data_IF_219390223184
#
_entry.id   IF_219390223184
#
_cell.length_a   1.000
_cell.length_b   1.000
_cell.length_c   1.000
_cell.angle_alpha   90.00
_cell.angle_beta   90.00
_cell.angle_gamma   90.00
#
_symmetry.space_group_name_H-M   'P 1'
#
loop_
_entity.id
_entity.type
_entity.pdbx_description
1 polymer ?
#
# COMPACT_ATOMS: atom_id res chain seq x y z
N UNK A 1 42.52 85.29 -29.40
CA UNK A 1 41.26 85.96 -28.84
C UNK A 1 40.30 84.72 -27.55
N UNK A 2 40.05 85.48 -26.59
CA UNK A 2 39.96 84.44 -24.99
C UNK A 2 38.55 84.35 -25.31
N UNK A 3 37.47 83.53 -24.93
CA UNK A 3 36.48 83.03 -23.88
C UNK A 3 36.18 81.88 -23.28
N UNK A 4 36.65 82.10 -22.49
CA UNK A 4 36.06 81.69 -20.97
C UNK A 4 35.23 80.63 -20.66
N UNK A 5 35.80 80.00 -19.91
CA UNK A 5 34.95 78.29 -18.50
C UNK A 5 33.75 79.14 -18.13
N UNK A 6 32.77 77.98 -18.67
CA UNK A 6 31.66 77.98 -17.27
C UNK A 6 31.94 76.36 -17.13
N UNK A 7 31.57 75.88 -15.52
CA UNK A 7 31.50 74.50 -14.98
C UNK A 7 30.05 74.64 -14.55
N UNK A 8 29.47 73.43 -15.06
CA UNK A 8 28.35 72.80 -14.49
C UNK A 8 28.72 71.81 -14.21
N UNK A 9 28.74 70.85 -13.08
CA UNK A 9 28.86 69.79 -12.86
C UNK A 9 27.08 69.45 -12.48
N UNK A 10 26.74 68.59 -13.36
CA UNK A 10 25.17 67.98 -13.28
C UNK A 10 25.59 66.33 -12.46
N UNK A 11 25.35 66.21 -11.59
CA UNK A 11 25.14 64.34 -11.14
C UNK A 11 23.93 63.72 -11.56
N UNK A 12 24.43 62.70 -12.83
CA UNK A 12 23.26 61.81 -13.37
C UNK A 12 23.78 60.97 -12.52
N UNK A 13 22.54 60.60 -11.26
CA UNK A 13 22.20 59.21 -10.93
C UNK A 13 21.61 58.13 -11.88
N UNK A 14 22.16 57.66 -12.26
CA UNK A 14 21.45 56.17 -12.95
C UNK A 14 21.34 55.13 -12.17
N UNK A 15 20.13 55.21 -11.69
CA UNK A 15 19.45 53.73 -11.02
C UNK A 15 18.40 53.50 -12.53
N UNK A 16 18.88 52.34 -12.92
CA UNK A 16 17.48 51.48 -13.52
C UNK A 16 17.94 50.04 -14.42
N UNK A 17 17.90 48.71 -13.40
CA UNK A 17 17.24 47.77 -13.25
C UNK A 17 17.85 46.72 -14.26
N UNK A 18 18.60 45.73 -13.28
CA UNK A 18 18.84 44.54 -13.99
C UNK A 18 18.14 43.72 -14.54
N UNK A 19 17.43 43.83 -15.83
CA UNK A 19 16.17 42.57 -15.98
C UNK A 19 16.79 41.10 -15.70
N UNK A 20 16.63 40.41 -14.83
CA UNK A 20 17.18 38.91 -14.60
C UNK A 20 16.53 38.49 -15.44
N UNK A 21 16.59 38.00 -16.05
CA UNK A 21 16.47 36.94 -17.02
C UNK A 21 16.68 35.74 -16.17
N UNK A 22 15.21 35.33 -15.43
CA UNK A 22 15.16 33.95 -14.80
C UNK A 22 15.48 33.01 -16.49
N UNK A 23 16.13 31.97 -15.69
CA UNK A 23 16.32 30.73 -16.91
C UNK A 23 15.04 29.76 -16.60
N UNK A 24 13.94 30.41 -16.96
CA UNK A 24 12.97 29.01 -16.45
C UNK A 24 13.57 27.47 -17.29
N UNK A 25 13.75 26.75 -16.72
CA UNK A 25 14.58 25.90 -17.07
C UNK A 25 14.07 24.64 -18.01
N UNK A 26 14.22 24.86 -18.90
CA UNK A 26 13.62 23.62 -20.41
C UNK A 26 13.94 22.35 -19.19
N UNK A 27 12.72 21.81 -18.72
CA UNK A 27 12.79 20.99 -18.29
C UNK A 27 12.36 19.88 -19.84
N UNK A 28 13.57 18.73 -20.10
CA UNK A 28 13.80 17.86 -21.21
C UNK A 28 11.82 17.14 -20.86
N UNK A 29 11.45 17.16 -21.87
CA UNK A 29 10.24 16.62 -22.12
C UNK A 29 10.20 15.00 -22.15
N UNK A 30 10.24 14.47 -20.93
CA UNK A 30 10.19 13.18 -21.07
C UNK A 30 8.70 12.37 -21.43
N UNK A 31 9.39 11.49 -22.64
CA UNK A 31 7.89 10.71 -22.76
C UNK A 31 7.75 9.34 -22.29
N UNK A 32 6.31 9.07 -21.86
CA UNK A 32 5.94 8.21 -21.14
C UNK A 32 5.10 6.99 -21.83
N UNK A 33 5.12 6.04 -21.72
CA UNK A 33 3.72 5.12 -22.13
C UNK A 33 3.01 5.14 -20.33
N UNK A 34 1.42 4.66 -20.51
CA UNK A 34 0.79 4.00 -19.83
C UNK A 34 0.92 2.73 -19.52
N UNK A 35 1.26 2.12 -18.54
CA UNK A 35 1.07 0.92 -17.90
C UNK A 35 -0.24 0.08 -17.68
N UNK A 36 -1.09 0.65 -17.67
CA UNK A 36 -1.92 0.12 -17.17
C UNK A 36 -3.56 0.23 -18.31
N UNK A 37 -4.93 -0.43 -18.30
CA UNK A 37 -5.62 -0.18 -18.73
C UNK A 37 -6.60 0.70 -19.23
N UNK A 38 -6.78 1.64 -18.26
CA UNK A 38 -7.31 2.84 -17.81
C UNK A 38 -6.23 3.93 -17.16
N UNK A 39 -6.07 4.91 -17.27
CA UNK A 39 -5.42 5.55 -16.10
C UNK A 39 -6.02 6.68 -16.29
N UNK A 40 -6.66 7.46 -15.09
CA UNK A 40 -7.68 8.66 -14.67
C UNK A 40 -6.90 9.51 -15.10
N UNK A 41 -7.05 10.94 -15.86
CA UNK A 41 -6.36 12.07 -15.74
C UNK A 41 -7.79 12.89 -15.16
N UNK A 42 -6.72 13.69 -13.90
CA UNK A 42 -7.36 14.83 -13.48
C UNK A 42 -7.25 16.24 -12.92
N UNK A 43 -7.93 16.87 -12.45
CA UNK A 43 -7.89 18.85 -12.40
C UNK A 43 -6.75 18.93 -11.47
N UNK A 44 -6.37 17.90 -10.77
CA UNK A 44 -5.19 17.94 -9.45
C UNK A 44 -4.61 16.87 -8.86
N UNK A 45 -3.31 16.98 -8.10
CA UNK A 45 -2.44 15.79 -7.97
C UNK A 45 -2.98 15.46 -6.84
N UNK A 46 -4.41 15.04 -6.48
CA UNK A 46 -5.21 13.96 -5.57
C UNK A 46 -6.12 13.18 -6.54
N UNK A 47 -6.73 11.63 -5.38
CA UNK A 47 -7.30 10.67 -5.65
C UNK A 47 -8.83 11.08 -5.49
N UNK A 48 -9.19 12.25 -4.83
CA UNK A 48 -10.26 12.77 -4.67
C UNK A 48 -10.78 14.05 -5.47
N UNK A 49 -9.87 14.63 -6.61
CA UNK A 49 -10.09 15.43 -7.59
C UNK A 49 -10.86 14.80 -9.23
N UNK A 50 -11.26 15.74 -9.54
CA UNK A 50 -12.46 15.59 -10.58
C UNK A 50 -11.88 15.04 -11.62
N UNK A 51 -12.19 13.72 -12.13
CA UNK A 51 -11.87 12.77 -13.44
C UNK A 51 -12.25 13.59 -14.98
N UNK A 52 -11.22 13.67 -15.24
CA UNK A 52 -11.58 14.92 -16.91
C UNK A 52 -11.42 14.01 -17.62
N UNK A 53 -11.18 12.49 -17.83
CA UNK A 53 -10.69 11.77 -19.05
C UNK A 53 -10.07 10.29 -18.46
N UNK A 54 -9.10 10.01 -19.61
CA UNK A 54 -8.66 8.69 -18.95
C UNK A 54 -7.48 8.87 -20.15
N UNK A 55 -6.74 7.50 -20.21
CA UNK A 55 -5.71 7.09 -20.88
C UNK A 55 -5.45 5.59 -21.26
N UNK A 56 -5.44 5.20 -21.98
CA UNK A 56 -5.96 3.66 -22.51
C UNK A 56 -4.93 3.12 -22.39
N UNK A 57 -4.38 1.98 -22.04
CA UNK A 57 -2.72 1.25 -22.29
C UNK A 57 -1.98 1.68 -23.10
N UNK A 58 -0.97 1.89 -23.15
CA UNK A 58 0.20 2.35 -24.26
C UNK A 58 0.12 3.56 -24.84
N UNK A 59 -0.99 4.03 -24.22
CA UNK A 59 -0.84 5.97 -24.62
C UNK A 59 0.36 6.55 -24.31
N UNK A 60 1.08 7.00 -25.17
CA UNK A 60 2.21 7.98 -25.06
C UNK A 60 1.53 9.40 -24.47
N UNK A 61 2.40 9.76 -23.50
CA UNK A 61 2.28 11.37 -22.80
C UNK A 61 3.61 12.04 -22.57
N UNK A 62 3.55 13.12 -22.81
CA UNK A 62 4.49 13.73 -22.61
C UNK A 62 4.37 14.66 -20.89
N UNK A 63 5.21 14.58 -20.34
CA UNK A 63 5.25 15.05 -18.68
C UNK A 63 6.04 16.11 -18.49
N UNK A 64 5.20 16.97 -18.40
CA UNK A 64 5.48 18.19 -17.67
C UNK A 64 5.88 18.53 -16.45
N UNK A 65 5.59 18.14 -15.70
CA UNK A 65 5.94 18.44 -14.22
C UNK A 65 5.81 16.65 -13.33
N UNK A 66 6.17 16.63 -12.21
CA UNK A 66 5.97 15.38 -11.66
C UNK A 66 6.13 15.77 -10.20
N UNK A 67 4.99 15.67 -9.17
CA UNK A 67 4.82 16.32 -7.80
C UNK A 67 3.54 15.59 -7.48
N UNK A 68 4.41 15.27 -6.33
CA UNK A 68 3.68 14.23 -4.85
C UNK A 68 3.23 12.83 -5.49
N UNK A 69 3.91 12.13 -6.33
CA UNK A 69 3.32 10.63 -6.86
C UNK A 69 2.05 10.96 -8.24
N UNK A 70 2.35 12.45 -8.88
CA UNK A 70 0.83 12.26 -10.27
C UNK A 70 2.04 13.61 -11.04
N UNK A 71 1.82 12.83 -12.20
CA UNK A 71 2.43 13.38 -13.33
C UNK A 71 1.17 14.78 -14.05
N UNK A 72 1.93 15.88 -14.02
CA UNK A 72 0.76 17.10 -14.82
C UNK A 72 1.18 16.43 -16.73
N UNK A 73 0.14 16.62 -17.41
CA UNK A 73 0.74 16.30 -18.54
C UNK A 73 -0.72 16.88 -19.44
N UNK A 74 -0.02 17.07 -20.79
CA UNK A 74 -1.49 17.48 -21.58
C UNK A 74 -2.28 16.71 -22.52
N UNK A 75 -3.75 17.16 -22.08
CA UNK A 75 -5.20 16.51 -22.37
C UNK A 75 -5.81 17.11 -22.74
N UNK A 76 -6.10 16.98 -23.93
CA UNK A 76 -7.39 17.19 -24.61
C UNK A 76 -7.23 19.06 -24.89
N UNK A 77 -5.52 19.36 -24.83
CA UNK A 77 -5.78 20.93 -24.87
C UNK A 77 -6.23 21.60 -23.35
N UNK A 78 -5.89 20.80 -22.46
CA UNK A 78 -5.62 21.53 -21.42
C UNK A 78 -4.60 20.64 -20.57
N UNK A 79 -3.77 20.71 -19.40
CA UNK A 79 -3.30 20.24 -18.18
C UNK A 79 -4.27 19.35 -17.76
N UNK A 80 -3.72 18.30 -17.11
CA UNK A 80 -4.14 17.44 -16.14
C UNK A 80 -3.33 16.73 -14.94
N UNK A 81 -3.53 15.73 -13.98
CA UNK A 81 -2.86 14.90 -13.86
C UNK A 81 -2.74 13.35 -13.21
N UNK A 82 -2.07 13.06 -13.90
CA UNK A 82 -2.28 11.47 -13.70
C UNK A 82 -1.32 10.56 -12.54
N UNK A 83 -1.95 9.21 -12.33
CA UNK A 83 -0.82 9.29 -11.52
C UNK A 83 0.80 8.50 -12.28
N UNK A 84 1.54 9.15 -11.78
CA UNK A 84 2.80 8.85 -12.84
C UNK A 84 3.29 7.36 -12.22
N UNK A 85 3.30 6.81 -10.79
CA UNK A 85 3.07 5.07 -10.88
C UNK A 85 2.99 4.43 -12.06
N UNK A 86 1.35 4.60 -12.86
CA UNK A 86 1.22 4.30 -14.17
C UNK A 86 1.79 4.53 -15.57
N UNK A 87 2.95 5.06 -15.07
CA UNK A 87 3.86 5.45 -16.56
C UNK A 87 5.24 4.54 -16.06
N UNK A 88 5.48 4.14 -17.57
CA UNK A 88 6.61 3.62 -18.39
C UNK A 88 7.20 4.47 -18.86
N UNK A 89 8.57 4.94 -18.43
CA UNK A 89 9.77 5.38 -19.34
C UNK A 89 9.48 4.97 -20.79
N UNK A 90 9.52 5.64 -21.90
CA UNK A 90 10.17 5.28 -23.13
C UNK A 90 11.86 5.27 -23.09
N UNK A 91 12.30 4.08 -23.39
CA UNK A 91 13.83 4.11 -23.30
C UNK A 91 14.12 4.68 -25.00
N UNK A 92 14.99 5.47 -24.96
CA UNK A 92 15.70 6.28 -25.64
C UNK A 92 16.35 5.13 -26.33
N UNK A 93 16.27 4.81 -27.66
CA UNK A 93 16.93 4.09 -28.33
C UNK A 93 18.60 4.44 -28.15
N UNK A 94 19.32 3.69 -27.04
CA UNK A 94 20.47 4.23 -25.99
C UNK A 94 21.40 3.33 -25.05
N UNK A 95 20.69 2.21 -24.80
CA UNK A 95 20.62 1.80 -23.31
C UNK A 95 21.63 1.14 -23.46
N UNK A 96 22.96 1.55 -23.19
CA UNK A 96 24.26 1.19 -22.53
C UNK A 96 23.72 -0.16 -21.83
N UNK A 97 24.21 -1.42 -21.72
CA UNK A 97 23.97 -2.51 -21.18
C UNK A 97 23.97 -2.23 -19.63
N UNK A 98 22.61 -2.42 -18.87
CA UNK A 98 22.80 -2.13 -17.53
C UNK A 98 23.21 -3.72 -16.25
N UNK A 99 24.96 -3.77 -16.52
CA UNK A 99 25.70 -4.90 -15.80
C UNK A 99 25.40 -5.67 -14.74
N UNK A 100 24.93 -6.90 -14.73
CA UNK A 100 24.86 -7.89 -14.06
C UNK A 100 23.92 -8.14 -12.76
N UNK A 101 24.06 -6.89 -11.86
CA UNK A 101 23.43 -6.69 -10.91
C UNK A 101 22.24 -5.50 -10.76
N UNK A 102 20.90 -6.09 -11.12
CA UNK A 102 20.08 -5.25 -10.97
C UNK A 102 18.89 -6.07 -10.00
N UNK A 103 18.00 -4.79 -9.55
CA UNK A 103 16.77 -5.42 -8.43
C UNK A 103 15.05 -5.02 -8.79
N UNK A 104 14.56 -6.15 -9.18
CA UNK A 104 13.59 -5.66 -9.73
C UNK A 104 12.05 -5.20 -8.32
N UNK A 105 11.64 -3.98 -8.15
CA UNK A 105 10.43 -3.73 -7.22
C UNK A 105 9.32 -4.88 -7.09
N UNK A 106 9.52 -5.39 -6.03
CA UNK A 106 8.32 -6.32 -5.49
C UNK A 106 6.68 -5.74 -5.25
N UNK A 107 6.69 -4.78 -4.98
CA UNK A 107 5.27 -4.05 -4.40
C UNK A 107 5.34 -2.31 -4.91
N UNK A 108 3.56 -2.09 -5.02
CA UNK A 108 3.36 -1.13 -5.48
C UNK A 108 3.73 0.25 -4.49
N UNK A 109 4.36 1.57 -4.71
CA UNK A 109 4.73 2.48 -3.57
C UNK A 109 5.64 2.47 -2.79
N UNK A 110 6.90 1.86 -3.39
CA UNK A 110 7.96 1.49 -2.13
C UNK A 110 8.90 2.96 -2.29
N UNK A 111 8.99 3.02 -0.77
CA UNK A 111 9.70 4.21 -1.22
C UNK A 111 11.09 4.29 -1.38
N UNK A 112 12.17 5.14 -2.17
CA UNK A 112 13.27 5.57 -2.30
C UNK A 112 13.38 6.61 -1.18
N UNK A 113 14.55 6.48 -0.33
CA UNK A 113 15.00 7.49 0.62
C UNK A 113 16.43 7.96 0.21
N UNK A 114 17.43 8.80 0.85
CA UNK A 114 17.91 9.55 1.16
C UNK A 114 19.49 8.90 1.65
N UNK A 115 19.25 7.87 2.53
CA UNK A 115 19.64 6.89 3.24
C UNK A 115 19.75 5.68 3.56
N UNK A 116 20.03 4.58 4.15
CA UNK A 116 20.00 3.28 4.34
C UNK A 116 18.95 3.36 5.65
N UNK A 117 17.98 3.69 5.89
CA UNK A 117 17.36 3.20 7.56
C UNK A 117 15.98 4.29 7.27
N UNK A 118 15.08 3.77 7.91
CA UNK A 118 13.46 4.64 7.77
C UNK A 118 13.13 5.86 8.51
N UNK A 119 14.79 6.35 8.77
CA UNK A 119 15.10 7.88 9.47
C UNK A 119 15.23 8.50 8.63
N UNK A 120 15.91 8.12 7.43
CA UNK A 120 16.12 9.41 6.12
C UNK A 120 15.24 9.62 5.73
N UNK A 121 15.54 10.90 5.05
CA UNK A 121 14.04 11.15 4.08
C UNK A 121 13.53 10.92 3.44
N UNK A 122 12.35 10.32 2.99
CA UNK A 122 11.34 9.60 1.69
C UNK A 122 12.13 10.73 0.37
N UNK A 123 12.65 10.50 -0.60
CA UNK A 123 13.47 11.09 -1.64
C UNK A 123 12.12 10.74 -2.87
N UNK A 124 11.46 9.56 -2.89
CA UNK A 124 10.34 9.13 -3.71
C UNK A 124 10.12 7.86 -3.80
N UNK A 125 9.10 7.77 -4.66
CA UNK A 125 8.51 6.04 -4.73
C UNK A 125 8.42 5.63 -5.81
N UNK A 126 8.26 3.74 -5.75
CA UNK A 126 8.58 3.13 -6.51
C UNK A 126 7.78 2.09 -6.83
N UNK A 127 7.18 1.07 -8.37
CA UNK A 127 6.43 0.55 -8.08
C UNK A 127 6.60 -1.22 -8.34
N UNK A 128 6.06 -2.03 -8.65
CA UNK A 128 5.86 -3.16 -8.52
C UNK A 128 6.60 -3.54 -10.07
N UNK A 129 8.27 -4.29 -10.24
CA UNK A 129 8.01 -5.17 -11.63
C UNK A 129 9.38 -3.82 -11.93
N UNK A 130 9.41 -2.55 -11.47
CA UNK A 130 10.32 -1.81 -11.95
C UNK A 130 11.74 -2.10 -11.47
N UNK A 131 13.12 -2.05 -12.61
CA UNK A 131 13.90 -2.29 -11.98
C UNK A 131 15.15 -1.46 -12.25
N UNK A 132 15.98 -1.26 -10.64
CA UNK A 132 16.79 -0.40 -10.82
C UNK A 132 18.87 -1.15 -11.03
N UNK A 133 19.62 -0.64 -11.45
CA UNK A 133 20.92 -1.31 -10.93
C UNK A 133 21.08 -0.62 -9.61
N UNK A 134 21.69 -2.10 -8.90
CA UNK A 134 22.17 -2.35 -7.62
C UNK A 134 23.56 -1.47 -7.94
N UNK A 135 23.98 -0.63 -6.44
CA UNK A 135 25.22 -0.16 -6.44
C UNK A 135 26.03 -0.48 -5.17
N UNK A 136 25.33 -0.26 -4.29
CA UNK A 136 25.91 -1.22 -3.00
C UNK A 136 24.62 -1.73 -2.08
N UNK A 137 25.30 -2.36 -0.77
CA UNK A 137 23.89 -2.20 0.18
C UNK A 137 24.75 -2.39 1.26
N UNK A 138 23.80 -1.76 2.28
CA UNK A 138 24.40 -1.36 3.68
C UNK A 138 22.95 -2.23 4.55
N UNK A 139 23.40 -3.02 5.48
CA UNK A 139 22.07 -3.42 6.49
C UNK A 139 21.28 -4.36 5.26
N UNK A 140 20.30 -3.77 5.31
CA UNK A 140 18.63 -4.67 4.53
C UNK A 140 18.47 -3.42 3.93
N UNK A 141 19.44 -2.46 3.32
CA UNK A 141 19.11 -1.27 2.32
C UNK A 141 19.89 -1.67 1.02
N UNK A 142 19.42 -1.35 0.03
CA UNK A 142 19.92 -1.15 -1.40
C UNK A 142 20.29 0.22 -1.83
N UNK A 143 21.13 0.77 -1.98
CA UNK A 143 21.56 1.88 -3.15
C UNK A 143 21.60 1.50 -4.38
N UNK A 144 20.54 2.03 -4.92
CA UNK A 144 20.06 1.59 -6.10
C UNK A 144 20.39 2.93 -7.38
N UNK A 145 20.63 3.04 -9.02
CA UNK A 145 20.65 4.10 -9.38
C UNK A 145 19.26 4.13 -10.08
N UNK A 146 19.04 5.67 -9.76
CA UNK A 146 17.67 5.94 -10.28
C UNK A 146 17.62 6.44 -11.77
N UNK A 147 16.07 6.39 -12.60
CA UNK A 147 16.01 6.44 -13.93
C UNK A 147 16.78 7.88 -14.29
N UNK A 148 16.51 8.83 -13.31
CA UNK A 148 17.26 10.49 -13.85
C UNK A 148 18.88 10.18 -13.22
N UNK A 149 19.36 9.40 -13.15
CA UNK A 149 20.76 9.14 -12.36
C UNK A 149 21.63 9.10 -11.57
N UNK A 150 20.75 9.63 -10.29
CA UNK A 150 20.76 10.10 -8.58
C UNK A 150 21.10 8.06 -8.37
N UNK A 151 21.53 8.75 -7.40
CA UNK A 151 21.41 7.08 -5.95
C UNK A 151 20.05 7.66 -5.04
N UNK A 152 19.38 6.35 -4.85
CA UNK A 152 18.40 6.28 -3.79
C UNK A 152 18.81 5.04 -2.89
N UNK A 153 17.94 5.29 -1.67
CA UNK A 153 17.90 3.81 -1.22
C UNK A 153 16.49 2.85 -1.26
N UNK A 154 16.74 1.87 -1.15
CA UNK A 154 15.25 1.03 -1.30
C UNK A 154 15.44 -0.25 -0.25
N UNK A 155 14.55 -0.51 0.27
CA UNK A 155 14.79 -1.63 1.34
C UNK A 155 14.77 -3.30 0.36
N UNK A 156 15.64 -3.65 1.06
CA UNK A 156 15.81 -4.80 0.20
C UNK A 156 14.47 -6.18 0.51
N UNK A 157 13.99 -5.86 1.52
CA UNK A 157 12.93 -6.67 1.70
C UNK A 157 11.42 -6.13 0.49
N UNK A 158 11.69 -4.92 -0.11
CA UNK A 158 10.78 -4.63 -1.37
C UNK A 158 10.95 -4.92 -2.36
N UNK A 159 12.54 -5.53 -2.72
CA UNK A 159 12.80 -6.07 -4.29
C UNK A 159 13.24 -7.72 -3.86
N UNK A 160 13.04 -8.05 -5.84
CA UNK A 160 13.70 -9.51 -6.05
C UNK A 160 15.02 -8.92 -6.82
N UNK A 161 16.01 -9.71 -6.29
CA UNK A 161 17.61 -9.94 -6.89
C UNK A 161 17.26 -10.50 -8.68
N UNK A 162 17.61 -10.29 -9.41
CA UNK A 162 17.29 -10.73 -10.78
C UNK A 162 18.22 -12.15 -10.73
N UNK A 163 18.24 -12.99 -9.95
CA UNK A 163 18.29 -14.39 -10.57
C UNK A 163 17.01 -15.12 -10.52
N UNK A 164 17.11 -15.22 -11.79
CA UNK A 164 16.03 -15.98 -12.53
C UNK A 164 14.70 -16.64 -11.83
N UNK A 165 13.61 -16.26 -11.05
CA UNK A 165 12.34 -17.28 -10.94
C UNK A 165 12.66 -18.58 -11.55
N UNK A 166 13.01 -19.48 -11.19
CA UNK A 166 12.38 -20.85 -11.35
C UNK A 166 10.81 -21.10 -10.53
N UNK A 167 10.15 -21.39 -10.92
CA UNK A 167 8.60 -21.67 -10.38
C UNK A 167 9.05 -23.00 -9.92
N UNK A 168 9.60 -22.99 -8.26
CA UNK A 168 9.68 -23.92 -7.16
C UNK A 168 8.63 -24.13 -7.06
N UNK A 169 8.26 -25.27 -7.35
CA UNK A 169 6.73 -25.51 -6.57
C UNK A 169 7.47 -26.31 -4.98
N UNK A 170 8.03 -25.53 -4.33
CA UNK A 170 8.45 -26.31 -2.71
C UNK A 170 7.49 -25.88 -2.12
N UNK A 171 6.77 -26.52 -0.93
CA UNK A 171 5.89 -26.53 0.13
C UNK A 171 6.28 -25.29 0.87
N UNK A 172 4.85 -24.54 0.83
CA UNK A 172 5.48 -23.22 1.52
C UNK A 172 5.65 -23.98 2.86
N UNK A 173 6.76 -23.67 3.67
CA UNK A 173 6.92 -24.02 4.83
C UNK A 173 6.59 -22.89 5.36
N UNK A 174 4.97 -22.79 6.47
CA UNK A 174 5.17 -22.15 7.30
C UNK A 174 6.09 -21.67 8.34
N UNK A 175 6.62 -20.14 8.18
CA UNK A 175 7.51 -19.39 9.03
C UNK A 175 6.25 -18.97 10.27
N UNK A 176 6.46 -19.86 11.69
CA UNK A 176 5.69 -19.97 12.86
C UNK A 176 6.42 -18.40 13.49
N UNK A 177 6.02 -18.10 14.28
CA UNK A 177 6.26 -16.44 14.38
C UNK A 177 7.14 -17.12 15.97
N UNK A 178 8.50 -16.58 16.03
CA UNK A 178 9.23 -16.88 16.91
C UNK A 178 8.73 -17.22 18.43
N UNK A 179 9.36 -18.14 19.17
CA UNK A 179 8.73 -17.90 20.69
C UNK A 179 9.82 -16.75 21.16
N UNK A 180 8.97 -15.60 21.01
CA UNK A 180 9.15 -14.02 22.08
C UNK A 180 9.17 -14.65 23.42
N UNK A 181 9.87 -13.41 24.36
CA UNK A 181 9.95 -13.84 25.51
C UNK A 181 8.73 -12.95 26.18
N UNK A 182 7.90 -14.60 26.08
CA UNK A 182 6.44 -14.74 26.74
C UNK A 182 6.22 -14.02 27.89
N UNK A 183 5.46 -12.63 27.90
CA UNK A 183 4.68 -11.98 29.35
C UNK A 183 3.01 -12.63 29.19
N UNK A 184 2.53 -13.76 29.49
CA UNK A 184 1.28 -14.64 29.64
C UNK A 184 0.50 -14.06 29.68
N UNK A 185 -0.56 -13.80 28.81
CA UNK A 185 -1.94 -12.77 28.49
C UNK A 185 -1.50 -12.07 27.91
N UNK A 186 -0.46 -11.08 27.05
CA UNK A 186 -0.45 -10.17 26.22
C UNK A 186 -0.01 -10.54 25.68
N UNK A 187 0.36 -9.83 24.15
CA UNK A 187 1.21 -9.98 23.08
C UNK A 187 1.98 -9.51 22.49
N UNK A 188 2.76 -9.09 23.80
CA UNK A 188 3.92 -8.48 23.57
C UNK A 188 5.47 -8.97 22.87
N UNK A 189 5.77 -8.04 21.94
CA UNK A 189 6.85 -9.31 21.11
C UNK A 189 6.14 -9.95 19.77
N UNK A 190 5.18 -9.28 20.11
CA UNK A 190 3.88 -10.47 18.28
C UNK A 190 3.76 -9.69 17.54
N UNK A 191 4.22 -9.61 15.95
CA UNK A 191 3.72 -8.87 15.23
C UNK A 191 1.99 -9.18 14.23
N UNK A 192 1.49 -8.64 14.26
CA UNK A 192 -0.04 -8.59 13.58
C UNK A 192 0.20 -8.19 11.90
N UNK A 193 -0.29 -8.99 10.85
CA UNK A 193 -0.24 -7.66 10.01
C UNK A 193 -2.10 -7.99 9.74
N UNK A 194 -2.42 -6.86 9.85
CA UNK A 194 -3.81 -6.97 9.69
C UNK A 194 -4.27 -6.31 8.33
N UNK A 195 -5.40 -7.07 7.85
CA UNK A 195 -5.75 -6.85 6.53
C UNK A 195 -7.15 -6.37 6.32
N UNK A 196 -7.70 -5.20 5.96
CA UNK A 196 -9.35 -5.03 6.00
C UNK A 196 -8.97 -4.92 4.64
N UNK A 197 -10.34 -5.72 4.30
CA UNK A 197 -10.53 -6.46 3.07
C UNK A 197 -10.58 -5.15 1.83
N UNK A 198 -10.95 -5.54 0.84
CA UNK A 198 -11.61 -4.46 -0.10
C UNK A 198 -10.63 -3.11 -0.31
N UNK A 199 -11.02 -2.06 -0.55
CA UNK A 199 -10.60 -0.70 -0.52
C UNK A 199 -10.37 -0.09 -2.15
N UNK A 200 -10.78 1.39 -2.36
CA UNK A 200 -10.74 2.26 -3.36
C UNK A 200 -11.63 1.80 -3.93
N UNK A 201 -11.58 1.27 -5.44
CA UNK A 201 -12.59 1.26 -6.35
C UNK A 201 -13.40 -0.48 -6.51
N UNK A 202 -13.10 -1.48 -6.00
CA UNK A 202 -13.38 -2.56 -4.92
C UNK A 202 -14.10 -2.21 -3.87
N UNK A 203 -15.65 -1.89 -3.64
CA UNK A 203 -16.25 -1.87 -2.59
C UNK A 203 -16.66 -2.95 -1.82
N UNK A 204 -16.12 -4.38 -1.98
CA UNK A 204 -16.33 -5.62 -1.53
C UNK A 204 -17.86 -5.87 -2.01
N UNK A 205 -19.02 -6.50 -0.83
CA UNK A 205 -20.30 -6.57 -0.86
C UNK A 205 -20.72 -5.29 -0.88
N UNK A 206 -21.78 -5.28 -1.33
CA UNK A 206 -22.94 -4.29 -1.34
C UNK A 206 -24.42 -4.34 -0.30
N UNK A 207 -24.20 -4.07 0.70
CA UNK A 207 -24.90 -4.50 1.74
C UNK A 207 -26.45 -3.91 2.06
N UNK A 208 -27.72 -4.45 2.88
CA UNK A 208 -28.52 -3.71 3.17
C UNK A 208 -28.09 -2.34 3.09
N UNK A 209 -28.91 -1.08 2.57
CA UNK A 209 -28.70 0.21 2.63
C UNK A 209 -27.71 0.74 1.35
N UNK A 210 -27.27 0.11 1.17
CA UNK A 210 -26.31 0.68 -0.05
C UNK A 210 -24.64 0.75 1.01
N UNK A 211 -24.72 -0.16 2.33
CA UNK A 211 -23.77 -0.05 3.09
C UNK A 211 -22.41 -0.97 1.95
N UNK A 212 -21.17 0.10 1.95
CA UNK A 212 -19.89 -1.08 1.28
C UNK A 212 -19.32 -1.57 2.42
N UNK A 213 -18.80 -2.81 2.05
CA UNK A 213 -17.96 -3.71 2.84
C UNK A 213 -16.77 -3.32 2.95
N UNK A 214 -16.16 -2.28 2.56
CA UNK A 214 -14.91 -2.00 2.48
C UNK A 214 -14.49 -0.90 3.16
N UNK A 215 -15.86 -0.19 4.01
CA UNK A 215 -15.93 0.68 4.80
C UNK A 215 -16.09 0.05 6.15
N UNK A 216 -17.24 -0.97 6.80
CA UNK A 216 -17.32 -2.01 7.65
C UNK A 216 -15.41 -2.19 7.85
N UNK A 217 -15.05 -3.20 7.10
CA UNK A 217 -13.72 -3.88 7.01
C UNK A 217 -12.71 -2.60 7.95
N UNK A 218 -12.34 -1.65 7.03
CA UNK A 218 -11.49 -0.40 7.34
C UNK A 218 -11.79 -0.13 8.53
N UNK A 219 -13.37 0.31 8.92
CA UNK A 219 -13.74 0.82 10.45
C UNK A 219 -13.68 -0.59 11.58
N UNK A 220 -13.61 -1.68 11.66
CA UNK A 220 -13.79 -2.74 12.23
C UNK A 220 -11.75 -3.13 12.48
N UNK A 221 -11.30 -3.24 11.42
CA UNK A 221 -9.72 -3.48 11.20
C UNK A 221 -8.88 -2.29 12.15
N UNK A 222 -9.85 -0.69 12.50
CA UNK A 222 -9.05 -0.01 13.02
C UNK A 222 -9.51 -0.30 14.36
N UNK A 223 -10.50 -0.57 14.82
CA UNK A 223 -10.55 -0.68 16.17
C UNK A 223 -9.99 -1.76 16.35
N UNK A 224 -9.99 -3.13 15.38
CA UNK A 224 -8.73 -4.35 15.69
C UNK A 224 -7.32 -3.76 16.59
N UNK A 225 -7.16 -3.22 15.32
CA UNK A 225 -5.70 -2.68 15.34
C UNK A 225 -5.21 -1.94 16.61
N UNK A 226 -6.07 -1.20 17.08
CA UNK A 226 -5.83 -0.50 18.54
C UNK A 226 -6.38 -1.37 19.87
N UNK A 227 -7.21 -2.35 19.68
CA UNK A 227 -6.97 -3.13 20.58
C UNK A 227 -5.68 -4.28 20.93
N UNK A 228 -5.50 -4.84 19.70
CA UNK A 228 -3.82 -5.55 19.44
C UNK A 228 -2.94 -4.86 19.79
N UNK A 229 -2.75 -3.16 19.69
CA UNK A 229 -1.67 -2.61 19.77
C UNK A 229 -1.86 -2.26 21.57
N UNK A 230 -2.66 -2.26 22.50
CA UNK A 230 -3.28 -1.97 23.69
C UNK A 230 -2.69 -3.39 24.86
N UNK A 231 -3.13 -4.91 23.85
CA UNK A 231 -2.03 -5.81 24.10
C UNK A 231 -1.44 -6.54 24.58
N UNK A 232 0.18 -4.98 23.40
CA UNK A 232 1.18 -4.84 23.49
C UNK A 232 1.78 -5.46 22.32
N UNK A 233 0.62 -5.78 21.03
CA UNK A 233 1.26 -6.34 19.66
C UNK A 233 1.85 -5.08 18.59
N UNK A 234 2.54 -5.72 17.79
CA UNK A 234 3.16 -4.58 16.84
C UNK A 234 1.87 -4.69 15.45
N UNK A 235 1.32 -3.71 14.97
CA UNK A 235 0.38 -4.06 14.15
C UNK A 235 0.70 -3.17 12.95
N UNK A 236 0.64 -3.96 11.55
CA UNK A 236 1.08 -3.90 10.35
C UNK A 236 -0.62 -3.34 9.44
N UNK A 237 -0.40 -3.04 9.25
CA UNK A 237 -2.34 -2.41 8.31
C UNK A 237 -1.64 -2.51 7.23
N UNK A 238 -2.19 -3.55 6.10
CA UNK A 238 -2.31 -3.86 5.02
C UNK A 238 -2.36 -2.43 4.18
N UNK A 239 -3.34 -1.72 4.22
CA UNK A 239 -3.80 0.14 3.80
C UNK A 239 -4.38 0.54 4.70
N UNK A 240 -4.06 1.88 5.05
CA UNK A 240 -4.51 2.69 5.58
C UNK A 240 -5.54 3.78 4.57
N UNK A 241 -6.98 3.69 4.77
CA UNK A 241 -7.91 4.68 4.84
C UNK A 241 -8.51 3.87 3.31
N UNK A 242 -9.24 4.65 2.34
CA UNK A 242 -9.77 3.88 1.48
C UNK A 242 -8.73 4.06 0.34
N UNK A 243 -8.08 3.00 0.16
CA UNK A 243 -7.03 2.72 -1.16
C UNK A 243 -7.26 0.85 -1.84
N UNK A 244 -7.48 1.14 -2.88
CA UNK A 244 -7.52 -0.65 -3.27
C UNK A 244 -5.47 -1.33 -3.25
N UNK A 245 -6.32 -2.50 -2.67
CA UNK A 245 -5.18 -3.14 -2.79
C UNK A 245 -5.14 -4.61 -3.59
N UNK A 246 -4.78 -5.33 -4.54
CA UNK A 246 -4.76 -6.39 -5.39
C UNK A 246 -4.28 -7.91 -4.34
N UNK A 247 -4.56 -8.78 -4.35
CA UNK A 247 -4.54 -9.78 -3.44
C UNK A 247 -3.09 -9.92 -3.31
N UNK A 248 -2.34 -10.17 -4.36
CA UNK A 248 -0.72 -10.27 -4.60
C UNK A 248 0.33 -9.33 -3.57
N UNK A 249 -0.33 -7.92 -3.80
CA UNK A 249 0.12 -6.82 -2.52
C UNK A 249 -0.23 -7.04 -0.78
N UNK A 250 -1.10 -7.52 -0.74
CA UNK A 250 -1.66 -8.69 0.76
C UNK A 250 -0.66 -9.41 1.37
N UNK A 251 -0.43 -10.06 0.60
CA UNK A 251 0.41 -11.37 0.53
C UNK A 251 1.72 -10.73 0.77
N UNK A 252 2.07 -9.98 -0.40
CA UNK A 252 3.33 -9.50 0.01
C UNK A 252 3.91 -8.87 1.06
N UNK A 253 2.99 -7.86 1.62
CA UNK A 253 3.00 -7.28 2.74
C UNK A 253 3.05 -7.97 3.72
N UNK A 254 2.26 -9.21 4.18
CA UNK A 254 2.88 -9.87 4.83
C UNK A 254 3.96 -10.79 4.95
N UNK A 255 4.43 -11.49 4.23
CA UNK A 255 5.74 -12.01 4.09
C UNK A 255 6.69 -11.15 4.50
N UNK A 256 6.87 -9.81 3.92
CA UNK A 256 7.91 -8.68 4.46
C UNK A 256 8.22 -9.06 6.18
N UNK A 257 7.04 -9.62 6.95
CA UNK A 257 6.87 -9.98 8.28
C UNK A 257 6.65 -11.16 8.61
N UNK A 258 8.03 -11.92 8.11
CA UNK A 258 7.78 -13.60 8.17
C UNK A 258 7.30 -14.01 9.26
N UNK A 259 8.01 -13.33 10.73
CA UNK A 259 7.33 -13.68 12.27
C UNK A 259 6.17 -13.39 12.36
N UNK A 260 5.63 -13.28 11.45
CA UNK A 260 3.68 -12.06 11.75
C UNK A 260 2.59 -13.16 11.99
N UNK A 261 1.95 -12.99 11.95
CA UNK A 261 0.22 -13.22 12.00
C UNK A 261 -0.15 -12.38 11.08
N UNK A 262 -0.81 -12.80 10.00
CA UNK A 262 -1.70 -12.28 8.81
C UNK A 262 -3.53 -12.29 9.38
N UNK A 263 -4.13 -11.24 9.51
CA UNK A 263 -5.51 -11.51 9.56
C UNK A 263 -6.05 -10.27 8.88
N UNK A 264 -6.84 -11.60 7.86
CA UNK A 264 -7.89 -10.84 6.44
C UNK A 264 -9.43 -10.69 7.36
N UNK A 265 -9.55 -8.99 7.25
CA UNK A 265 -11.50 -9.04 7.64
C UNK A 265 -12.09 -9.01 6.72
N UNK A 266 -13.11 -9.25 7.01
CA UNK A 266 -14.11 -9.53 5.46
C UNK A 266 -15.47 -9.57 6.58
N UNK A 267 -16.40 -9.32 5.41
CA UNK A 267 -17.87 -9.48 5.67
C UNK A 267 -18.94 -9.85 4.73
N UNK A 268 -19.08 -11.22 4.99
CA UNK A 268 -20.04 -12.14 4.25
C UNK A 268 -21.02 -11.72 3.12
N UNK A 269 -21.15 -12.17 1.97
CA UNK A 269 -22.25 -11.85 1.27
C UNK A 269 -23.22 -13.20 0.77
N UNK A 270 -24.53 -13.04 0.92
CA UNK A 270 -25.38 -13.93 -0.06
C UNK A 270 -26.84 -13.36 -0.53
N UNK A 271 -26.79 -14.17 -1.58
CA UNK A 271 -27.79 -14.11 -2.00
C UNK A 271 -29.36 -14.72 -1.81
N UNK A 272 -29.10 -15.55 -0.99
CA UNK A 272 -30.22 -15.83 -0.08
C UNK A 272 -29.97 -14.98 1.56
N UNK A 273 -31.11 -14.30 1.92
CA UNK A 273 -30.85 -13.00 2.63
C UNK A 273 -31.15 -14.03 4.31
N UNK A 274 -31.34 -15.46 4.38
CA UNK A 274 -31.20 -15.86 5.75
C UNK A 274 -30.09 -16.70 5.82
N UNK A 275 -28.89 -16.48 4.92
CA UNK A 275 -27.29 -16.86 5.10
C UNK A 275 -27.04 -15.80 6.41
N UNK A 276 -26.52 -16.39 7.51
CA UNK A 276 -26.23 -15.54 8.52
C UNK A 276 -24.86 -15.92 9.25
N UNK A 277 -23.96 -15.41 10.42
CA UNK A 277 -23.49 -15.48 11.11
C UNK A 277 -21.79 -15.52 10.50
N UNK A 278 -21.43 -15.82 11.95
CA UNK A 278 -19.48 -15.32 11.56
C UNK A 278 -18.73 -16.79 11.07
N UNK A 279 -17.77 -16.66 10.45
CA UNK A 279 -16.84 -18.06 10.48
C UNK A 279 -15.76 -17.25 10.10
N UNK A 280 -14.50 -18.14 10.52
CA UNK A 280 -12.98 -17.75 10.59
C UNK A 280 -12.63 -19.16 9.55
N UNK A 281 -11.98 -18.64 8.24
CA UNK A 281 -10.81 -19.50 7.25
C UNK A 281 -9.57 -19.22 7.28
N UNK A 282 -9.40 -20.81 7.29
CA UNK A 282 -8.07 -21.20 7.20
C UNK A 282 -7.32 -22.17 5.77
N UNK A 283 -6.48 -21.91 5.36
CA UNK A 283 -5.77 -23.16 3.99
C UNK A 283 -4.98 -23.81 4.75
N UNK A 284 -4.15 -24.05 5.22
CA UNK A 284 -2.93 -24.77 5.37
C UNK A 284 -3.19 -25.31 6.77
N UNK A 285 -3.06 -26.46 7.23
CA UNK A 285 -3.09 -27.07 8.89
C UNK A 285 -2.77 -26.36 10.03
N UNK A 286 -1.36 -26.08 10.03
CA UNK A 286 -0.64 -24.80 11.00
C UNK A 286 -1.85 -23.61 11.13
N UNK A 287 -2.54 -23.59 10.31
CA UNK A 287 -3.61 -21.73 10.18
C UNK A 287 -4.89 -22.73 10.95
N UNK A 288 -5.41 -23.67 10.90
CA UNK A 288 -6.28 -24.65 11.87
C UNK A 288 -6.35 -24.16 13.54
N UNK A 289 -5.36 -24.17 14.40
CA UNK A 289 -5.91 -24.08 15.58
C UNK A 289 -5.82 -22.27 16.11
N UNK A 290 -4.90 -21.90 15.45
CA UNK A 290 -5.39 -20.30 15.63
C UNK A 290 -6.97 -19.48 14.81
N UNK A 291 -7.35 -20.35 13.94
CA UNK A 291 -8.67 -19.99 13.29
C UNK A 291 -9.53 -20.68 14.32
N UNK A 292 -9.59 -21.64 14.74
CA UNK A 292 -10.26 -22.18 16.27
C UNK A 292 -10.19 -21.09 17.55
N UNK A 293 -8.95 -20.70 17.63
CA UNK A 293 -8.82 -19.92 18.68
C UNK A 293 -9.91 -18.65 18.78
N UNK A 294 -9.49 -17.86 17.70
CA UNK A 294 -10.37 -16.57 17.16
C UNK A 294 -11.87 -16.88 17.04
N UNK A 295 -12.37 -17.70 16.56
CA UNK A 295 -13.84 -18.71 16.22
C UNK A 295 -14.71 -18.59 17.23
N UNK A 296 -13.62 -18.83 18.60
CA UNK A 296 -14.38 -20.10 19.76
C UNK A 296 -14.61 -18.30 20.33
N UNK A 297 -13.53 -17.40 20.91
CA UNK A 297 -13.81 -16.21 21.29
C UNK A 297 -15.08 -15.37 20.20
N UNK A 298 -14.92 -15.44 19.31
CA UNK A 298 -16.03 -14.43 18.76
C UNK A 298 -17.33 -15.28 18.69
N UNK A 299 -17.61 -16.47 19.14
CA UNK A 299 -18.97 -17.17 19.52
C UNK A 299 -19.27 -16.78 20.79
N UNK A 300 -18.27 -16.74 21.89
CA UNK A 300 -18.47 -16.34 23.29
C UNK A 300 -18.80 -14.81 23.30
N UNK A 301 -18.53 -13.64 22.56
CA UNK A 301 -18.71 -12.79 23.31
C UNK A 301 -19.36 -11.93 22.39
N UNK A 302 -20.03 -12.33 21.24
CA UNK A 302 -20.68 -11.64 20.19
C UNK A 302 -22.19 -12.48 19.94
N UNK A 303 -22.95 -11.69 19.84
CA UNK A 303 -24.33 -12.16 19.02
C UNK A 303 -24.88 -12.98 18.34
N UNK A 304 -24.04 -13.20 17.25
CA UNK A 304 -24.32 -13.50 15.92
C UNK A 304 -23.87 -15.04 15.88
N UNK A 305 -24.59 -16.01 14.66
CA UNK A 305 -24.83 -17.07 14.78
C UNK A 305 -22.98 -17.90 14.77
N UNK A 306 -23.05 -18.81 14.95
CA UNK A 306 -21.37 -19.22 15.05
C UNK A 306 -20.97 -20.20 13.89
N UNK A 307 -20.45 -20.37 12.95
CA UNK A 307 -20.42 -20.86 11.42
C UNK A 307 -18.90 -22.10 11.64
N UNK A 308 -18.21 -21.97 12.66
CA UNK A 308 -16.71 -22.87 13.00
C UNK A 308 -15.78 -22.06 12.22
N UNK A 309 -14.90 -22.85 12.43
CA UNK A 309 -13.80 -22.41 11.94
C UNK A 309 -13.50 -23.74 10.02
N UNK A 310 -13.14 -23.39 8.78
CA UNK A 310 -13.66 -23.57 7.99
C UNK A 310 -12.21 -23.71 7.08
N UNK A 311 -11.56 -24.69 6.35
CA UNK A 311 -10.93 -24.25 5.20
C UNK A 311 -11.48 -24.05 4.00
N UNK A 312 -10.90 -22.86 3.47
CA UNK A 312 -10.78 -21.50 2.12
C UNK A 312 -9.98 -21.45 1.58
N UNK A 313 -10.13 -21.88 0.28
CA UNK A 313 -9.35 -21.59 -0.42
C UNK A 313 -9.26 -19.83 -0.88
N UNK A 314 -8.68 -19.04 0.03
CA UNK A 314 -8.39 -17.90 -0.46
C UNK A 314 -7.13 -17.55 -0.74
N UNK A 315 -6.87 -16.61 -1.57
CA UNK A 315 -5.30 -16.57 -2.03
C UNK A 315 -4.83 -15.92 -1.23
N UNK A 316 -5.08 -15.14 0.06
CA UNK A 316 -4.56 -14.38 0.77
C UNK A 316 -3.91 -15.47 2.28
N UNK A 317 -4.91 -16.15 1.83
CA UNK A 317 -4.61 -17.55 2.99
C UNK A 317 -3.39 -18.36 2.45
N UNK A 318 -3.60 -19.01 0.88
CA UNK A 318 -3.12 -19.47 0.37
C UNK A 318 -1.32 -19.73 -0.23
N UNK A 319 -1.86 -18.40 -0.67
CA UNK A 319 -0.25 -18.18 -1.15
C UNK A 319 0.44 -17.26 0.23
N UNK A 320 0.15 -17.13 1.39
CA UNK A 320 1.02 -16.64 2.72
C UNK A 320 1.74 -17.58 3.34
N UNK A 321 3.11 -17.29 3.85
CA UNK A 321 4.03 -17.95 4.51
C UNK A 321 3.97 -17.69 6.04
N UNK A 322 3.46 -16.52 6.65
CA UNK A 322 2.91 -16.59 8.07
C UNK A 322 1.82 -17.18 8.13
N UNK A 323 1.57 -17.12 9.98
CA UNK A 323 0.26 -17.79 10.10
C UNK A 323 -1.17 -16.74 9.53
N UNK A 324 -2.07 -17.39 9.10
CA UNK A 324 -2.97 -16.49 8.25
C UNK A 324 -4.31 -17.46 8.58
N UNK A 325 -5.38 -16.41 8.67
CA UNK A 325 -6.78 -16.30 8.72
C UNK A 325 -7.62 -15.63 8.33
N UNK A 326 -8.76 -15.77 7.66
CA UNK A 326 -9.46 -14.81 7.16
C UNK A 326 -10.99 -14.77 7.75
N UNK A 327 -11.57 -13.76 8.66
CA UNK A 327 -12.41 -13.76 9.08
C UNK A 327 -13.47 -13.04 8.50
N UNK A 328 -14.88 -13.66 8.25
CA UNK A 328 -16.11 -13.14 7.96
C UNK A 328 -16.76 -12.87 9.34
N UNK A 329 -17.10 -11.83 9.28
CA UNK A 329 -17.96 -11.06 10.72
C UNK A 329 -19.52 -10.80 10.45
N UNK A 330 -19.89 -11.66 9.96
CA UNK A 330 -21.41 -11.67 9.68
C UNK A 330 -21.93 -11.27 8.11
N UNK A 331 -22.97 -11.44 7.60
CA UNK A 331 -23.54 -11.47 6.49
C UNK A 331 -24.34 -9.78 6.22
N UNK A 332 -23.18 -8.99 5.59
CA UNK A 332 -23.82 -7.72 5.18
C UNK A 332 -25.19 -7.86 4.49
N UNK A 333 -25.89 -8.76 3.64
CA UNK A 333 -27.12 -9.01 3.41
C UNK A 333 -28.16 -9.59 4.19
N UNK A 334 -27.73 -10.19 5.05
CA UNK A 334 -28.97 -10.34 6.15
C UNK A 334 -29.37 -9.60 7.11
N UNK A 335 -30.51 -9.54 7.21
CA UNK A 335 -31.23 -7.87 8.13
C UNK A 335 -30.64 -7.91 9.27
N UNK A 336 -30.81 -9.05 10.15
CA UNK A 336 -29.83 -9.21 11.47
C UNK A 336 -28.82 -9.12 11.63
N UNK A 337 -27.82 -9.92 10.95
CA UNK A 337 -26.72 -9.51 11.22
C UNK A 337 -26.11 -8.32 10.68
N UNK A 338 -26.30 -7.73 9.86
CA UNK A 338 -26.59 -6.18 9.37
C UNK A 338 -26.74 -5.23 10.52
N UNK A 339 -27.70 -5.31 11.23
CA UNK A 339 -27.91 -3.99 12.01
C UNK A 339 -27.04 -4.93 13.12
N UNK A 340 -26.77 -5.72 13.64
CA UNK A 340 -25.34 -5.86 14.58
C UNK A 340 -23.83 -5.49 14.26
N UNK A 341 -23.37 -5.84 13.02
CA UNK A 341 -21.75 -5.38 12.50
C UNK A 341 -21.93 -3.87 12.20
N UNK A 342 -22.88 -3.40 12.60
CA UNK A 342 -22.99 -1.88 12.17
C UNK A 342 -22.68 -1.52 13.46
N UNK A 343 -23.01 -1.61 14.88
CA UNK A 343 -22.89 -1.19 15.90
C UNK A 343 -21.20 -1.27 16.62
N UNK A 344 -21.08 -0.13 17.22
CA UNK A 344 -19.77 -0.06 18.03
C UNK A 344 -19.34 -0.87 18.64
N UNK A 345 -20.53 -1.58 19.53
CA UNK A 345 -20.60 -2.66 20.64
C UNK A 345 -20.15 -3.71 19.49
N UNK A 346 -20.96 -4.30 19.01
CA UNK A 346 -20.14 -5.28 18.04
C UNK A 346 -19.09 -5.50 17.41
N UNK A 347 -18.28 -4.04 17.14
CA UNK A 347 -17.20 -3.84 16.65
C UNK A 347 -15.58 -4.07 17.45
N UNK A 348 -15.92 -3.28 18.65
CA UNK A 348 -15.01 -3.83 19.90
C UNK A 348 -15.55 -5.09 20.54
N UNK A 349 -16.59 -6.16 20.30
CA UNK A 349 -16.74 -7.18 20.93
C UNK A 349 -15.69 -7.95 20.14
N UNK A 350 -16.03 -8.13 18.80
CA UNK A 350 -14.81 -8.62 18.06
C UNK A 350 -13.88 -8.18 18.29
N UNK A 351 -13.23 -6.79 18.25
CA UNK A 351 -11.61 -6.70 18.80
C UNK A 351 -11.14 -7.39 20.05
N UNK A 352 -12.36 -7.38 20.74
CA UNK A 352 -11.87 -7.96 22.01
C UNK A 352 -11.85 -9.34 22.01
N UNK A 353 -12.53 -10.38 21.05
CA UNK A 353 -12.53 -11.63 20.55
C UNK A 353 -11.34 -11.82 19.79
N UNK A 354 -10.53 -11.23 18.72
CA UNK A 354 -9.66 -11.85 18.52
C UNK A 354 -8.26 -11.14 18.91
N UNK A 355 -8.31 -10.47 19.68
CA UNK A 355 -7.21 -10.13 20.15
C UNK A 355 -7.34 -11.47 21.68
N UNK A 356 -8.31 -11.83 22.13
CA UNK A 356 -8.19 -12.70 23.24
C UNK A 356 -7.87 -14.40 22.46
N UNK A 357 -8.58 -13.93 21.31
CA UNK A 357 -7.95 -15.64 20.27
C UNK A 357 -6.85 -15.90 19.97
N UNK A 358 -6.04 -14.81 19.52
CA UNK A 358 -4.42 -14.53 19.53
C UNK A 358 -3.80 -14.88 21.06
N UNK A 359 -3.94 -14.37 22.39
CA UNK A 359 -3.48 -14.44 22.95
C UNK A 359 -3.75 -16.28 23.49
N UNK A 360 -4.89 -16.60 23.47
CA UNK A 360 -5.14 -17.83 23.87
C UNK A 360 -4.14 -19.00 22.96
N UNK A 361 -4.33 -18.30 21.17
CA UNK A 361 -2.88 -19.55 20.92
C UNK A 361 -1.70 -19.22 20.92
N UNK A 362 -1.20 -18.15 21.32
CA UNK A 362 0.22 -17.89 21.58
C UNK A 362 0.86 -18.44 23.24
N UNK A 363 -0.64 -18.71 24.62
CA UNK A 363 0.12 -18.87 25.65
C UNK A 363 -0.43 -20.75 25.50
#
# INVERSE_FOLDING_TARGET
MKQKLWITAFLLILVLVLSSFSSQGVYARETYNVGTSSLNVRTEPSLDAQVIGSLPNGATVNVLEIKYDWAKVQYNGQTGWIASYFLTQQSAAGGTEISDSAVTVAANGVRLRSGPGTEHSIIGYTTYGNRFQLIDSVNDWLQVRTHNGETAWIADWLVSSATASTTSTVPIQKKSPPAAAHKNGTLAGRTVVLDAGHGGYDPGAIGIGGIFEKDLTMRTAQIVATKLKQAGAEVIMTRAGDRHLNLQERVHISRSFPSSVFLSIHYNAHANPGAKGMATFYYHNPDKELSLAIQNQLAQQTSLQNAGAQHGDFYVLRNNDPLSVLIELGFITNPYDMAEIQSLNYQHQVAESITQGLIDYFN
#
